data_IF_263836484966
#
_entry.id   IF_263836484966
#
_cell.length_a   1.000
_cell.length_b   1.000
_cell.length_c   1.000
_cell.angle_alpha   90.00
_cell.angle_beta   90.00
_cell.angle_gamma   90.00
#
_symmetry.space_group_name_H-M   'P 1'
#
loop_
_entity.id
_entity.type
_entity.pdbx_description
1 polymer ?
#
# COMPACT_ATOMS: atom_id res chain seq x y z
N UNK A 1 -19.29 -1.49 8.89
CA UNK A 1 -18.78 -0.83 9.90
C UNK A 1 -18.84 0.64 10.22
N UNK A 2 -19.19 1.41 11.53
CA UNK A 2 -19.15 2.83 11.54
C UNK A 2 -17.83 3.35 11.41
N UNK A 3 -17.57 4.14 10.74
CA UNK A 3 -16.56 5.43 10.71
C UNK A 3 -16.96 6.41 9.81
N UNK A 4 -16.63 7.20 10.86
CA UNK A 4 -16.86 8.77 10.70
C UNK A 4 -16.97 9.77 10.00
N UNK A 5 -15.70 9.44 8.79
CA UNK A 5 -14.84 10.05 8.03
C UNK A 5 -15.45 9.51 6.35
N UNK A 6 -15.80 10.08 5.77
CA UNK A 6 -16.32 9.91 4.16
C UNK A 6 -14.81 10.49 3.68
N UNK A 7 -14.56 9.46 2.58
CA UNK A 7 -13.57 9.63 1.03
C UNK A 7 -13.14 10.84 0.82
N UNK A 8 -14.41 11.50 0.48
CA UNK A 8 -14.30 12.91 -0.40
C UNK A 8 -13.38 13.68 0.71
N UNK A 9 -13.27 13.63 2.31
CA UNK A 9 -12.83 14.33 3.13
C UNK A 9 -11.44 13.89 3.62
N UNK A 10 -11.04 12.26 3.22
CA UNK A 10 -9.60 11.77 3.55
C UNK A 10 -9.05 12.43 1.60
N UNK A 11 -9.74 12.83 0.87
CA UNK A 11 -8.72 12.91 -0.77
C UNK A 11 -8.32 14.62 -0.46
N UNK A 12 -9.63 15.47 0.11
CA UNK A 12 -9.32 17.18 0.94
C UNK A 12 -7.90 16.97 2.12
N UNK A 13 -7.83 15.90 2.21
CA UNK A 13 -6.73 16.16 3.59
C UNK A 13 -5.33 15.74 2.85
N UNK A 14 -5.36 14.57 1.89
CA UNK A 14 -4.65 14.60 1.27
C UNK A 14 -3.69 15.39 0.40
N UNK A 15 -4.75 16.18 -0.57
CA UNK A 15 -4.20 17.32 -1.42
C UNK A 15 -3.61 18.28 -0.28
N UNK A 16 -4.08 18.56 1.23
CA UNK A 16 -3.53 19.99 1.99
C UNK A 16 -1.99 19.20 2.45
N UNK A 17 -2.30 17.80 2.82
CA UNK A 17 -0.69 17.59 3.20
C UNK A 17 0.36 17.31 1.78
N UNK A 18 -0.13 17.13 0.78
CA UNK A 18 1.28 16.57 -0.24
C UNK A 18 1.81 18.17 -0.40
N UNK A 19 0.77 19.09 -0.46
CA UNK A 19 0.98 20.59 -0.87
C UNK A 19 1.95 21.53 0.37
N UNK A 20 1.90 20.79 1.65
CA UNK A 20 2.75 20.92 2.75
C UNK A 20 4.15 19.99 2.76
N UNK A 21 4.00 19.83 1.75
CA UNK A 21 5.75 18.54 1.43
C UNK A 21 5.56 17.10 2.49
N UNK A 22 4.00 16.75 3.39
CA UNK A 22 4.29 16.17 4.13
C UNK A 22 4.20 14.70 3.07
N UNK A 23 4.66 13.51 3.18
CA UNK A 23 4.81 11.78 2.70
C UNK A 23 3.63 11.67 3.43
N UNK A 24 2.65 10.94 2.48
CA UNK A 24 1.24 10.36 2.93
C UNK A 24 1.44 9.06 2.65
N UNK A 25 1.13 8.56 3.89
CA UNK A 25 1.01 6.98 4.53
C UNK A 25 -0.39 6.55 4.42
N UNK A 26 -0.93 5.64 3.92
CA UNK A 26 -2.18 4.90 3.95
C UNK A 26 -2.09 3.86 4.63
N UNK A 27 -3.74 3.51 5.49
CA UNK A 27 -3.51 2.30 6.26
C UNK A 27 -5.05 1.79 5.54
N UNK A 28 -4.83 0.63 4.48
CA UNK A 28 -6.09 -0.01 3.87
C UNK A 28 -6.31 -1.35 4.89
N UNK A 29 -7.61 -2.11 4.87
CA UNK A 29 -8.02 -3.06 5.08
C UNK A 29 -9.17 -3.54 3.97
N UNK A 30 -8.12 -4.56 3.53
CA UNK A 30 -8.91 -5.78 2.77
C UNK A 30 -9.71 -6.51 3.64
N UNK A 31 -10.68 -7.26 3.10
CA UNK A 31 -11.73 -8.16 3.58
C UNK A 31 -12.98 -7.55 5.22
N UNK A 32 -13.32 -6.40 4.73
CA UNK A 32 -14.44 -5.47 5.84
C UNK A 32 -15.42 -6.35 5.26
N UNK A 33 -16.28 -6.16 6.10
CA UNK A 33 -17.86 -6.33 6.35
C UNK A 33 -18.11 -5.58 4.79
N UNK A 34 -19.22 -6.21 4.53
CA UNK A 34 -19.92 -6.13 3.24
C UNK A 34 -18.81 -5.79 2.17
N UNK A 35 -17.50 -5.84 1.96
CA UNK A 35 -16.97 -5.88 0.87
C UNK A 35 -16.67 -7.15 0.40
N UNK A 36 -16.70 -7.47 -1.21
CA UNK A 36 -16.19 -8.90 -1.64
C UNK A 36 -15.08 -8.66 -2.02
N UNK A 37 -14.37 -10.11 -2.36
CA UNK A 37 -13.32 -9.84 -2.89
C UNK A 37 -12.98 -9.29 -4.21
N UNK A 38 -13.63 -8.94 -5.45
CA UNK A 38 -13.67 -8.24 -6.65
C UNK A 38 -13.40 -6.42 -6.05
N UNK A 39 -14.44 -6.15 -5.03
CA UNK A 39 -14.34 -4.89 -5.01
C UNK A 39 -13.20 -4.44 -3.78
N UNK A 40 -12.61 -5.59 -3.36
CA UNK A 40 -11.40 -5.43 -2.48
C UNK A 40 -10.25 -5.00 -4.04
N UNK A 41 -10.21 -5.79 -4.87
CA UNK A 41 -9.37 -5.60 -6.02
C UNK A 41 -9.21 -3.92 -6.84
N UNK A 42 -10.98 -3.88 -6.91
CA UNK A 42 -11.22 -2.84 -7.88
C UNK A 42 -10.87 -1.11 -6.52
N UNK A 43 -10.90 -1.36 -5.44
CA UNK A 43 -10.47 -0.73 -4.32
C UNK A 43 -8.98 -0.30 -4.28
N UNK A 44 -8.42 -1.35 -4.39
CA UNK A 44 -6.50 -1.20 -5.17
C UNK A 44 -6.05 -0.47 -6.06
N UNK A 45 -6.81 -1.24 -7.36
CA UNK A 45 -6.82 -0.03 -8.72
C UNK A 45 -7.28 0.97 -8.55
N UNK A 46 -8.30 1.59 -8.23
CA UNK A 46 -8.63 3.03 -7.78
C UNK A 46 -7.97 3.32 -7.16
N UNK A 47 -7.09 3.12 -5.74
CA UNK A 47 -6.36 4.04 -5.03
C UNK A 47 -4.79 4.18 -5.96
N UNK A 48 -4.19 3.34 -6.33
CA UNK A 48 -3.00 3.84 -7.39
C UNK A 48 -3.35 4.17 -8.84
N UNK A 49 -4.66 3.94 -9.34
CA UNK A 49 -4.70 4.84 -10.81
C UNK A 49 -5.49 6.42 -10.44
N UNK A 50 -6.55 6.26 -9.86
CA UNK A 50 -7.18 7.86 -9.30
C UNK A 50 -6.60 8.89 -8.86
N UNK A 51 -6.36 9.58 -9.40
CA UNK A 51 -5.27 10.89 -8.71
C UNK A 51 -5.43 11.47 -7.20
N UNK A 52 -6.83 10.93 -7.30
CA UNK A 52 -7.12 11.81 -5.42
C UNK A 52 -7.08 10.91 -4.37
N UNK A 53 -6.11 9.83 -4.57
CA UNK A 53 -5.13 9.18 -4.17
C UNK A 53 -3.71 9.37 -4.19
N UNK A 54 -3.43 8.51 -5.18
CA UNK A 54 -1.68 7.64 -5.41
C UNK A 54 -0.89 8.28 -3.72
N UNK A 55 -1.03 7.48 -3.41
CA UNK A 55 -0.11 7.22 -1.83
C UNK A 55 1.04 7.19 -1.61
N UNK A 56 2.12 7.81 -1.01
CA UNK A 56 3.67 8.09 -0.96
C UNK A 56 3.64 6.18 0.06
N UNK A 57 3.07 5.42 0.41
CA UNK A 57 3.51 4.63 1.10
C UNK A 57 1.78 4.03 1.86
N UNK A 58 1.81 2.25 2.08
CA UNK A 58 0.37 1.76 2.33
C UNK A 58 1.20 0.88 3.43
N UNK A 59 0.49 0.96 4.38
CA UNK A 59 0.12 -0.65 5.66
C UNK A 59 -1.32 -1.43 4.93
N UNK A 60 -0.61 -2.35 4.55
CA UNK A 60 -1.83 -3.30 4.08
C UNK A 60 -2.03 -4.41 4.82
N UNK A 61 -3.29 -3.72 5.64
CA UNK A 61 -3.79 -4.37 6.84
C UNK A 61 -5.04 -5.30 7.04
N UNK A 62 -5.02 -6.73 6.61
CA UNK A 62 -6.22 -7.47 6.19
C UNK A 62 -6.88 -7.47 7.88
N UNK A 63 -8.18 -7.28 7.80
CA UNK A 63 -9.21 -7.09 8.79
C UNK A 63 -8.74 -8.58 9.42
N UNK A 64 -8.77 -8.59 11.09
CA UNK A 64 -8.24 -9.38 11.55
C UNK A 64 -10.23 -9.34 13.05
N UNK A 65 -10.45 -10.41 12.88
CA UNK A 65 -11.43 -10.88 14.17
C UNK A 65 -10.76 -11.03 15.42
N UNK A 66 -10.78 -10.03 16.39
CA UNK A 66 -10.46 -9.84 17.66
C UNK A 66 -11.57 -10.06 18.60
N UNK A 67 -11.23 -11.03 20.09
CA UNK A 67 -12.24 -10.84 20.92
C UNK A 67 -12.41 -8.96 21.52
N UNK A 68 -13.91 -9.36 22.04
CA UNK A 68 -13.95 -7.70 22.43
C UNK A 68 -14.35 -6.81 21.65
N UNK A 69 -14.11 -6.71 20.49
CA UNK A 69 -14.71 -6.08 19.00
C UNK A 69 -16.31 -6.23 18.93
N UNK A 70 -16.38 -5.30 17.65
CA UNK A 70 -17.73 -5.56 17.55
C UNK A 70 -17.99 -6.37 16.10
N UNK A 71 -16.34 -6.00 15.37
CA UNK A 71 -16.71 -6.98 14.70
C UNK A 71 -16.52 -8.92 15.30
N UNK A 72 -16.38 -9.28 16.31
CA UNK A 72 -16.35 -10.06 16.65
C UNK A 72 -17.85 -10.92 17.07
N UNK A 73 -18.78 -9.64 17.25
CA UNK A 73 -20.02 -9.98 17.71
C UNK A 73 -20.63 -10.71 15.93
N UNK A 74 -19.80 -9.48 14.81
CA UNK A 74 -20.86 -10.24 13.51
C UNK A 74 -20.19 -11.28 13.38
N UNK A 75 -18.76 -12.02 13.43
CA UNK A 75 -18.27 -13.24 13.12
C UNK A 75 -19.32 -14.27 13.99
N UNK A 76 -19.58 -14.32 15.50
CA UNK A 76 -19.90 -14.96 16.58
C UNK A 76 -21.30 -15.00 16.02
N UNK A 77 -22.09 -14.63 15.72
CA UNK A 77 -23.60 -14.27 14.78
C UNK A 77 -24.05 -14.57 13.44
N UNK A 78 -22.57 -15.32 12.49
CA UNK A 78 -22.40 -15.32 11.33
C UNK A 78 -22.82 -14.50 10.29
N UNK A 79 -22.74 -13.23 10.60
CA UNK A 79 -22.96 -12.10 9.63
C UNK A 79 -21.51 -11.67 9.36
N UNK A 80 -20.72 -11.83 9.95
CA UNK A 80 -19.45 -11.57 9.08
C UNK A 80 -18.46 -12.89 9.37
N UNK A 81 -17.73 -13.41 7.53
CA UNK A 81 -16.76 -14.56 7.41
C UNK A 81 -15.52 -13.39 7.52
N UNK A 82 -14.31 -14.25 7.64
CA UNK A 82 -13.06 -13.86 7.38
C UNK A 82 -12.68 -14.59 5.97
N UNK A 83 -11.87 -13.98 5.31
CA UNK A 83 -11.23 -14.85 3.60
C UNK A 83 -10.87 -15.87 4.68
N UNK A 84 -10.99 -17.52 3.51
CA UNK A 84 -10.11 -18.57 4.01
C UNK A 84 -8.60 -18.11 3.59
N UNK A 85 -7.84 -18.66 4.50
CA UNK A 85 -5.92 -17.85 4.47
C UNK A 85 -5.84 -18.00 3.06
N UNK A 86 -6.18 -19.35 2.32
CA UNK A 86 -5.14 -18.83 0.98
C UNK A 86 -5.56 -17.95 -0.08
N UNK A 87 -7.43 -17.98 -0.15
CA UNK A 87 -7.72 -16.46 -0.52
C UNK A 87 -7.39 -15.36 -0.57
N UNK A 88 -7.05 -14.84 1.13
CA UNK A 88 -6.35 -14.03 1.76
C UNK A 88 -4.67 -13.39 0.81
N UNK A 89 -4.19 -14.63 1.16
CA UNK A 89 -2.40 -14.67 0.48
C UNK A 89 -2.67 -14.52 -1.28
N UNK A 90 -3.55 -14.78 -2.09
CA UNK A 90 -3.67 -14.98 -3.49
C UNK A 90 -4.41 -13.04 -3.80
N UNK A 91 -4.93 -12.77 -2.69
CA UNK A 91 -5.44 -10.93 -2.47
C UNK A 91 -4.17 -10.20 -2.67
N UNK A 92 -3.69 -10.85 -1.55
CA UNK A 92 -2.25 -9.54 -0.74
C UNK A 92 -1.14 -10.00 -2.44
N UNK A 93 -0.81 -10.77 -2.99
CA UNK A 93 -0.01 -10.98 -3.95
C UNK A 93 -0.45 -10.39 -5.44
N UNK A 94 -2.22 -10.20 -5.31
CA UNK A 94 -2.84 -9.49 -6.84
C UNK A 94 -2.02 -7.89 -6.28
N UNK A 95 -2.53 -7.59 -4.88
CA UNK A 95 -2.83 -6.47 -4.67
C UNK A 95 -1.47 -6.08 -4.42
N UNK A 96 -0.45 -6.43 -4.02
CA UNK A 96 0.83 -5.97 -3.95
C UNK A 96 1.71 -5.93 -5.74
N UNK A 97 0.95 -6.67 -6.57
CA UNK A 97 1.31 -6.38 -8.20
C UNK A 97 0.58 -5.29 -8.48
N UNK A 98 0.08 -4.46 -8.31
CA UNK A 98 -0.43 -3.42 -8.54
C UNK A 98 -0.12 -2.06 -7.70
N UNK A 99 0.88 -2.18 -6.72
CA UNK A 99 1.57 -0.90 -6.19
C UNK A 99 2.55 -0.76 -7.38
N UNK A 100 2.08 0.94 -7.52
CA UNK A 100 3.51 1.36 -8.64
C UNK A 100 4.80 1.39 -7.79
N UNK A 101 5.92 1.86 -8.43
CA UNK A 101 7.20 2.03 -8.27
C UNK A 101 7.76 2.90 -7.57
N UNK A 102 6.78 4.00 -7.19
CA UNK A 102 6.92 5.01 -6.35
C UNK A 102 6.41 5.06 -4.77
N UNK A 103 5.57 3.81 -4.56
CA UNK A 103 4.87 3.71 -3.35
C UNK A 103 5.55 2.36 -2.37
N UNK A 104 5.83 2.61 -1.09
CA UNK A 104 6.35 1.69 -0.46
C UNK A 104 5.14 1.40 0.58
N UNK A 105 4.69 -0.26 0.38
CA UNK A 105 4.31 -1.10 1.02
C UNK A 105 5.21 -1.27 2.33
N UNK A 106 5.02 -0.44 3.57
CA UNK A 106 5.47 -0.42 4.77
C UNK A 106 5.86 -2.13 6.08
N UNK A 107 4.14 -2.43 5.37
CA UNK A 107 3.66 -3.69 6.44
C UNK A 107 2.67 -4.48 5.38
N UNK A 108 2.21 -5.91 5.81
CA UNK A 108 1.20 -6.77 5.16
C UNK A 108 1.44 -7.07 6.49
N UNK A 109 0.21 -7.15 7.20
CA UNK A 109 -0.52 -7.33 8.42
C UNK A 109 0.33 -6.51 9.75
N UNK A 110 -0.51 -6.77 10.65
CA UNK A 110 -0.03 -6.20 11.76
C UNK A 110 0.33 -6.41 13.18
N UNK A 111 1.31 -6.04 13.82
CA UNK A 111 2.11 -7.35 14.71
C UNK A 111 1.21 -7.45 16.21
N UNK A 112 0.16 -8.31 15.61
CA UNK A 112 -0.86 -8.69 16.57
C UNK A 112 -0.38 -9.69 17.64
N UNK A 113 -0.38 -10.47 18.76
CA UNK A 113 -0.13 -11.66 18.92
C UNK A 113 -0.92 -12.87 18.33
N UNK A 114 -0.88 -13.79 17.78
CA UNK A 114 -1.58 -14.54 17.04
C UNK A 114 -2.93 -15.75 17.73
N UNK A 115 -1.99 -16.22 19.56
CA UNK A 115 -2.87 -16.28 20.33
C UNK A 115 -4.84 -15.32 20.59
N UNK A 116 -4.25 -14.02 20.16
CA UNK A 116 -4.94 -13.07 19.84
C UNK A 116 -6.40 -12.80 18.86
N UNK A 117 -6.27 -13.45 17.88
CA UNK A 117 -7.03 -13.60 16.53
C UNK A 117 -7.56 -14.70 16.97
N UNK A 118 -9.04 -14.27 16.49
CA UNK A 118 -10.21 -15.76 16.31
C UNK A 118 -10.30 -16.21 15.18
N UNK A 119 -10.19 -14.83 14.13
CA UNK A 119 -10.18 -15.22 12.24
C UNK A 119 -10.07 -14.27 11.63
N UNK A 120 -9.22 -14.51 9.83
CA UNK A 120 -8.79 -14.16 9.41
C UNK A 120 -7.11 -14.58 8.64
N UNK A 121 -5.94 -13.91 9.41
CA UNK A 121 -4.54 -14.22 8.88
C UNK A 121 -4.36 -15.46 10.23
N UNK A 122 -3.92 -16.94 9.42
CA UNK A 122 -3.65 -18.01 10.04
C UNK A 122 -1.84 -17.77 10.54
N UNK A 123 -1.14 -16.83 9.66
CA UNK A 123 0.59 -16.88 10.13
C UNK A 123 0.66 -15.08 10.48
N UNK A 124 1.82 -15.38 11.10
CA UNK A 124 2.64 -14.02 11.44
C UNK A 124 3.21 -13.60 10.53
N UNK A 125 3.73 -14.20 9.13
CA UNK A 125 4.75 -14.03 8.16
C UNK A 125 4.07 -13.64 6.70
N UNK A 126 2.88 -13.21 6.22
CA UNK A 126 1.86 -13.01 5.05
C UNK A 126 2.96 -12.52 4.17
N UNK A 127 3.67 -11.54 4.51
CA UNK A 127 4.37 -10.94 3.50
C UNK A 127 5.04 -11.80 2.36
N UNK A 128 5.56 -12.83 3.50
CA UNK A 128 6.68 -13.77 2.75
C UNK A 128 5.52 -14.33 1.65
N UNK A 129 4.35 -15.79 2.14
CA UNK A 129 3.41 -16.07 1.36
C UNK A 129 2.96 -15.43 0.78
N UNK A 130 2.78 -14.25 0.60
CA UNK A 130 2.06 -13.70 -0.74
C UNK A 130 3.15 -13.23 -1.82
N UNK A 131 4.56 -12.65 -1.69
CA UNK A 131 5.40 -13.35 -2.47
C UNK A 131 5.92 -14.11 -3.34
N UNK A 132 5.66 -15.18 -2.58
CA UNK A 132 5.98 -16.75 -2.66
C UNK A 132 5.10 -16.90 -3.69
N UNK A 133 3.96 -16.63 -3.36
CA UNK A 133 2.16 -16.95 -4.63
C UNK A 133 2.36 -16.04 -5.29
N UNK A 134 2.91 -14.71 -5.63
CA UNK A 134 3.44 -13.93 -6.96
C UNK A 134 4.24 -14.23 -7.88
N UNK A 135 5.23 -15.20 -7.09
CA UNK A 135 6.35 -15.72 -8.18
C UNK A 135 5.69 -17.11 -8.61
N UNK A 136 4.23 -17.51 -7.90
CA UNK A 136 3.96 -19.07 -8.84
C UNK A 136 3.12 -18.43 -9.78
N UNK A 137 2.45 -16.67 -9.73
CA UNK A 137 2.10 -16.10 -10.68
C UNK A 137 2.69 -15.73 -11.90
N UNK A 138 3.63 -15.71 -11.85
CA UNK A 138 4.45 -14.74 -12.47
C UNK A 138 4.71 -13.15 -12.52
N UNK A 139 4.32 -12.60 -11.06
CA UNK A 139 4.52 -11.41 -10.80
C UNK A 139 5.40 -10.89 -10.05
N UNK A 140 5.80 -9.49 -10.35
CA UNK A 140 6.93 -8.95 -9.73
C UNK A 140 6.38 -8.02 -8.70
N UNK A 141 6.80 -7.80 -7.64
CA UNK A 141 6.22 -6.75 -6.61
C UNK A 141 7.27 -5.88 -6.97
N UNK A 142 7.17 -4.57 -7.48
CA UNK A 142 7.72 -3.77 -7.49
C UNK A 142 7.97 -2.46 -6.63
N UNK A 143 6.88 -2.32 -5.73
CA UNK A 143 6.79 -1.43 -4.66
C UNK A 143 8.75 -1.34 -4.05
N UNK A 144 8.57 0.24 -3.78
CA UNK A 144 9.93 0.34 -3.13
C UNK A 144 10.91 -0.40 -1.99
N UNK A 145 10.21 -0.94 -1.08
CA UNK A 145 10.53 -1.72 -0.01
C UNK A 145 11.57 -3.02 -0.67
N UNK A 146 10.69 -3.84 -1.78
CA UNK A 146 11.40 -4.69 -2.04
C UNK A 146 12.47 -4.67 -3.23
N UNK A 147 12.72 -3.39 -3.42
CA UNK A 147 13.89 -3.03 -4.25
C UNK A 147 14.81 -2.31 -4.04
N UNK A 148 15.01 -2.31 -2.95
CA UNK A 148 15.63 -0.81 -2.31
C UNK A 148 17.19 -2.50 -2.05
N UNK A 149 18.30 -1.79 -2.13
CA UNK A 149 19.63 -2.14 -2.31
C UNK A 149 20.27 -2.86 -1.26
N UNK A 150 19.75 -2.42 -0.28
CA UNK A 150 19.91 -3.06 1.17
C UNK A 150 19.37 -4.67 1.06
N UNK A 151 17.80 -4.34 0.84
CA UNK A 151 16.55 -5.34 1.52
C UNK A 151 17.20 -6.87 0.40
N UNK A 152 17.60 -6.28 -0.57
CA UNK A 152 18.06 -7.08 -2.17
C UNK A 152 19.32 -7.72 -1.89
N UNK A 153 20.53 -7.19 -1.28
CA UNK A 153 21.71 -7.58 -1.08
C UNK A 153 21.80 -8.55 0.48
N UNK A 154 20.75 -8.31 0.92
CA UNK A 154 20.37 -9.73 2.27
C UNK A 154 19.76 -10.32 1.71
N UNK A 155 18.69 -10.40 1.15
CA UNK A 155 17.82 -11.74 1.04
C UNK A 155 18.51 -12.60 -0.38
N UNK A 156 18.91 -11.73 -1.42
CA UNK A 156 19.61 -12.63 -2.87
C UNK A 156 20.89 -12.06 -2.90
N UNK A 157 21.68 -11.07 -2.24
CA UNK A 157 23.16 -11.21 -2.61
C UNK A 157 23.56 -10.37 -3.79
N UNK A 158 22.53 -9.57 -4.29
CA UNK A 158 22.45 -8.93 -5.05
C UNK A 158 23.26 -7.59 -4.96
N UNK A 159 24.10 -6.83 -5.76
CA UNK A 159 24.20 -5.44 -5.79
C UNK A 159 23.82 -4.81 -7.36
N UNK A 160 24.26 -3.94 -7.16
CA UNK A 160 23.41 -2.80 -8.71
C UNK A 160 25.17 -3.20 -9.38
N UNK A 161 25.06 -2.94 -10.74
CA UNK A 161 26.02 -2.69 -11.50
C UNK A 161 26.42 -1.89 -11.86
N UNK A 162 24.91 -1.15 -13.25
CA UNK A 162 24.44 -0.21 -13.83
C UNK A 162 23.65 0.59 -13.16
N UNK A 163 24.25 1.70 -12.69
CA UNK A 163 22.71 2.69 -12.31
C UNK A 163 22.91 3.79 -13.13
N UNK A 164 21.54 3.97 -13.20
CA UNK A 164 20.89 4.86 -14.05
C UNK A 164 19.93 6.29 -13.15
N UNK A 165 19.55 7.28 -13.56
CA UNK A 165 18.78 8.27 -13.04
C UNK A 165 17.75 7.90 -14.08
N UNK A 166 16.44 7.52 -12.83
CA UNK A 166 15.13 7.74 -14.01
C UNK A 166 14.01 8.77 -12.89
N UNK A 167 13.35 8.92 -13.95
CA UNK A 167 12.20 10.00 -13.54
C UNK A 167 10.72 9.53 -13.59
N UNK A 168 10.13 9.21 -13.12
CA UNK A 168 8.62 8.92 -13.40
C UNK A 168 8.04 10.43 -12.96
N UNK A 169 6.76 10.74 -13.88
CA UNK A 169 6.13 11.69 -13.18
C UNK A 169 4.56 11.04 -13.24
N UNK A 170 3.66 11.88 -12.13
CA UNK A 170 2.36 11.26 -11.95
C UNK A 170 1.60 12.38 -11.38
N UNK A 171 0.21 12.47 -12.16
CA UNK A 171 -0.78 13.42 -11.03
C UNK A 171 -1.42 13.21 -9.41
N UNK A 172 -1.37 14.06 -8.79
CA UNK A 172 -1.94 13.29 -7.30
C UNK A 172 -2.45 14.56 -6.49
N UNK A 173 -3.79 14.61 -6.28
CA UNK A 173 -4.46 15.51 -5.28
C UNK A 173 -4.25 17.00 -5.90
N UNK A 174 -4.26 17.39 -7.58
CA UNK A 174 -3.98 18.55 -8.02
C UNK A 174 -2.73 18.87 -8.47
N UNK A 175 -2.38 18.29 -7.71
CA UNK A 175 -0.49 18.75 -7.96
C UNK A 175 0.64 17.77 -8.98
N UNK A 176 1.26 18.29 -9.63
CA UNK A 176 2.42 17.32 -10.15
C UNK A 176 3.36 16.65 -9.06
N UNK A 177 3.51 15.33 -9.24
CA UNK A 177 4.58 14.73 -8.75
C UNK A 177 5.54 14.02 -9.70
N UNK A 178 6.59 14.29 -8.97
CA UNK A 178 8.33 13.73 -10.08
C UNK A 178 8.60 12.94 -9.04
N UNK A 179 9.17 11.71 -9.28
CA UNK A 179 9.78 10.44 -8.01
C UNK A 179 10.79 10.75 -9.29
N UNK A 180 12.13 10.80 -8.47
CA UNK A 180 13.75 10.82 -9.23
C UNK A 180 14.19 9.44 -8.13
N UNK A 181 14.82 8.50 -9.15
CA UNK A 181 15.49 7.54 -8.33
C UNK A 181 17.04 7.61 -9.34
N UNK A 182 17.92 7.60 -8.87
CA UNK A 182 18.76 6.17 -8.86
C UNK A 182 18.44 4.46 -9.32
N UNK A 183 18.14 4.08 -10.23
CA UNK A 183 17.94 2.82 -9.99
C UNK A 183 19.16 1.97 -10.80
N UNK A 184 19.13 0.24 -10.80
CA UNK A 184 19.61 -0.73 -11.71
C UNK A 184 18.41 -1.16 -12.80
N UNK A 185 17.96 -0.74 -13.65
CA UNK A 185 16.91 -1.01 -14.66
C UNK A 185 17.19 -2.67 -15.33
N UNK A 186 18.03 -3.15 -15.54
CA UNK A 186 18.48 -4.82 -15.39
C UNK A 186 18.15 -5.68 -14.62
N UNK A 187 18.52 -5.00 -13.09
CA UNK A 187 18.24 -6.26 -11.94
C UNK A 187 16.80 -5.46 -11.04
N UNK A 188 16.20 -4.48 -11.64
CA UNK A 188 15.29 -3.29 -10.76
C UNK A 188 15.58 -3.26 -9.27
N UNK A 189 16.79 -2.92 -9.11
CA UNK A 189 17.34 -2.56 -8.15
C UNK A 189 16.61 -0.46 -8.01
N UNK A 190 16.47 -0.19 -6.68
CA UNK A 190 16.62 1.06 -5.95
C UNK A 190 17.51 1.27 -5.00
N UNK A 191 18.16 2.03 -5.36
CA UNK A 191 19.45 2.67 -4.50
C UNK A 191 19.53 4.20 -3.44
N UNK A 192 18.92 5.05 -4.50
CA UNK A 192 18.35 6.48 -3.87
C UNK A 192 16.95 6.97 -4.39
N UNK A 193 16.05 7.49 -3.70
CA UNK A 193 15.17 8.11 -4.04
C UNK A 193 14.83 9.82 -3.68
N UNK A 194 14.47 10.48 -4.29
CA UNK A 194 13.70 11.97 -4.34
C UNK A 194 12.46 11.85 -4.48
N UNK A 195 11.32 12.70 -3.99
CA UNK A 195 10.04 13.18 -4.44
C UNK A 195 10.19 14.86 -4.54
N UNK A 196 9.57 15.16 -5.75
CA UNK A 196 9.24 16.73 -5.88
C UNK A 196 7.83 16.74 -5.98
N UNK A 197 7.11 18.10 -5.94
CA UNK A 197 6.09 18.20 -6.06
C UNK A 197 5.76 19.69 -6.45
N UNK A 198 5.37 20.14 -7.49
CA UNK A 198 4.51 21.35 -8.33
C UNK A 198 2.93 21.61 -7.41
N UNK A 199 3.18 22.00 -6.54
CA UNK A 199 1.97 22.59 -6.07
C UNK A 199 0.91 22.99 -6.61
N UNK A 200 -0.48 22.59 -6.21
CA UNK A 200 -1.55 23.45 -7.17
C UNK A 200 -1.47 24.67 -6.96
N UNK A 201 -2.46 24.56 -7.80
CA UNK A 201 -2.52 27.01 -8.14
C UNK A 201 -3.34 27.54 -6.60
N UNK A 202 -4.37 26.62 -5.87
CA UNK A 202 -4.90 26.68 -5.07
C UNK A 202 -4.69 26.20 -3.67
N UNK A 203 -3.60 25.76 -3.15
CA UNK A 203 -2.82 25.39 -1.81
C UNK A 203 -4.00 26.40 -0.93
N UNK A 204 -4.23 25.18 -0.32
CA UNK A 204 -4.59 25.95 1.18
C UNK A 204 -3.86 26.68 2.12
N UNK A 205 -2.46 27.24 2.10
CA UNK A 205 -2.11 28.12 2.09
C UNK A 205 -1.73 29.44 1.71
N UNK A 206 -1.66 30.41 1.98
CA UNK A 206 -1.59 31.68 1.46
C UNK A 206 -0.05 31.59 1.07
N UNK A 207 0.64 31.14 1.81
CA UNK A 207 2.32 31.97 1.45
C UNK A 207 2.74 30.24 0.71
N UNK A 208 1.82 29.24 -0.34
CA UNK A 208 2.38 28.39 -0.99
C UNK A 208 1.80 29.16 -2.45
N UNK A 209 0.99 30.19 -2.47
CA UNK A 209 0.33 30.44 -3.82
C UNK A 209 1.02 31.82 -4.64
N UNK A 210 2.20 31.91 -3.61
CA UNK A 210 3.12 33.34 -4.26
C UNK A 210 4.29 32.69 -5.78
#
# INVERSE_FOLDING_TARGET
>A
MRRDRKVKSVCETFAMAKDTGYKVVIHMMPDLPNVGLERDIEQFVELFENPDFRPDGLKLYPTLVIRGTGLYELWKSGRYKSYPPSVLVDLVARILALVPPWTRVYRVQRDIPMPLVTSGVEHGNLREHALARMKELGYACRDVRTREVGIQEIHNKVRPEKVELIRRDYVANGGWETFLSYEDPEQDLLIGLLRLRKIADNAHRSELNQ
#
